data_IF_489512622905
#
_entry.id   IF_489512622905
#
_cell.length_a   1.000
_cell.length_b   1.000
_cell.length_c   1.000
_cell.angle_alpha   90.00
_cell.angle_beta   90.00
_cell.angle_gamma   90.00
#
_symmetry.space_group_name_H-M   'P 1'
#
loop_
_entity.id
_entity.type
_entity.pdbx_description
1 polymer ?
#
# COMPACT_ATOMS: atom_id res chain seq x y z
N UNK A 1 14.02 -18.97 9.33
CA UNK A 1 13.50 -18.61 9.66
C UNK A 1 12.20 -18.91 9.19
N UNK A 2 11.62 -20.30 9.51
CA UNK A 2 10.30 -20.62 9.20
C UNK A 2 9.29 -19.61 9.16
N UNK A 3 8.83 -19.36 7.84
CA UNK A 3 7.64 -18.92 7.31
C UNK A 3 6.60 -19.72 7.58
N UNK A 4 4.93 -18.59 8.18
CA UNK A 4 3.86 -19.36 8.12
C UNK A 4 3.13 -19.95 6.73
N UNK A 5 2.63 -20.23 6.11
CA UNK A 5 2.09 -20.87 5.66
C UNK A 5 1.23 -19.83 4.14
N UNK A 6 1.03 -18.49 4.73
CA UNK A 6 1.40 -17.93 3.88
C UNK A 6 1.59 -16.65 3.84
N UNK A 7 2.10 -16.12 3.22
CA UNK A 7 3.36 -14.51 3.49
C UNK A 7 2.47 -13.61 2.15
N UNK A 8 2.67 -12.58 2.57
CA UNK A 8 1.18 -11.58 2.03
C UNK A 8 2.05 -10.25 1.85
N UNK A 9 2.16 -9.39 0.70
CA UNK A 9 2.52 -8.29 0.59
C UNK A 9 1.48 -7.23 0.48
N UNK A 10 1.20 -6.36 1.15
CA UNK A 10 -0.02 -5.34 1.36
C UNK A 10 1.03 -3.95 0.68
N UNK A 11 0.07 -3.28 -0.54
CA UNK A 11 0.80 -2.21 -1.12
C UNK A 11 -0.26 -1.34 -0.79
N UNK A 12 0.20 0.29 0.02
CA UNK A 12 -0.93 1.56 -0.08
C UNK A 12 -0.98 1.79 -1.13
N UNK A 13 -1.56 2.81 -1.73
CA UNK A 13 -1.78 4.31 -2.53
C UNK A 13 -1.19 5.24 -2.04
N UNK A 14 -0.17 6.17 -3.33
CA UNK A 14 0.09 6.53 -3.18
C UNK A 14 0.92 7.57 -4.15
N UNK A 15 0.64 7.38 -4.87
CA UNK A 15 1.43 7.79 -6.39
C UNK A 15 2.72 7.55 -6.63
N UNK A 16 3.86 8.29 -6.92
CA UNK A 16 4.91 9.08 -7.04
C UNK A 16 6.01 8.35 -5.81
N UNK A 17 5.31 8.06 -4.69
CA UNK A 17 5.72 7.34 -3.67
C UNK A 17 6.07 5.76 -3.32
N UNK A 18 5.36 5.51 -4.75
CA UNK A 18 5.21 3.68 -5.14
C UNK A 18 6.75 3.30 -5.21
N UNK A 19 7.53 4.33 -5.87
CA UNK A 19 8.90 3.47 -5.60
C UNK A 19 9.49 3.02 -4.47
N UNK A 20 9.07 3.41 -3.56
CA UNK A 20 9.10 2.87 -1.90
C UNK A 20 9.02 1.46 -2.15
N UNK A 21 7.72 1.04 -2.59
CA UNK A 21 7.65 -0.03 -2.42
C UNK A 21 8.09 -1.07 -3.06
N UNK A 22 8.74 -0.71 -4.68
CA UNK A 22 9.65 -1.41 -5.29
C UNK A 22 11.07 -1.35 -5.10
N UNK A 23 11.43 -0.93 -3.67
CA UNK A 23 12.59 -0.81 -2.59
C UNK A 23 11.89 -2.26 -1.99
N UNK A 24 11.30 -1.80 -1.24
CA UNK A 24 10.51 -2.88 -0.27
C UNK A 24 10.58 -4.48 -1.02
N UNK A 25 9.92 -4.55 -1.80
CA UNK A 25 10.16 -5.66 -2.84
C UNK A 25 11.47 -6.18 -3.29
N UNK A 26 12.50 -5.69 -3.73
CA UNK A 26 14.05 -5.73 -4.50
C UNK A 26 14.42 -6.65 -3.09
N UNK A 27 14.57 -5.83 -1.98
CA UNK A 27 14.87 -6.30 -0.93
C UNK A 27 14.31 -7.65 -0.11
N UNK A 28 13.35 -7.76 -0.30
CA UNK A 28 12.36 -9.08 0.39
C UNK A 28 12.81 -10.20 -0.70
N UNK A 29 12.75 -10.00 -1.87
CA UNK A 29 13.60 -11.33 -2.97
C UNK A 29 14.72 -11.06 -3.05
N UNK A 30 16.16 -10.37 -2.38
CA UNK A 30 17.33 -10.54 -2.18
C UNK A 30 17.16 -11.36 -0.88
N UNK A 31 16.21 -11.40 -0.02
CA UNK A 31 16.33 -12.12 1.42
C UNK A 31 15.95 -13.38 1.07
N UNK A 32 15.13 -13.94 -0.13
CA UNK A 32 14.69 -15.18 -0.87
C UNK A 32 13.40 -15.20 0.05
N UNK A 33 13.01 -14.10 0.33
CA UNK A 33 10.93 -14.44 0.64
C UNK A 33 10.51 -14.54 -0.27
N UNK A 34 9.20 -15.58 -0.39
CA UNK A 34 8.61 -16.21 -1.38
C UNK A 34 7.18 -15.51 -0.93
N UNK A 35 6.39 -14.77 -2.17
CA UNK A 35 4.99 -14.24 -2.03
C UNK A 35 3.82 -15.05 -2.13
N UNK A 36 2.79 -15.40 -1.87
CA UNK A 36 1.78 -16.25 -2.01
C UNK A 36 0.63 -15.10 -2.44
N UNK A 37 0.61 -13.99 -1.77
CA UNK A 37 -0.18 -13.39 -2.39
C UNK A 37 0.12 -11.72 -2.10
N UNK A 38 -0.12 -10.41 -3.06
CA UNK A 38 0.33 -9.63 -3.15
C UNK A 38 -1.77 -8.82 -3.64
N UNK A 39 -1.39 -7.88 -2.09
CA UNK A 39 -3.04 -6.74 -2.70
C UNK A 39 -2.08 -5.51 -2.62
N UNK A 40 -2.74 -4.49 -3.69
CA UNK A 40 -2.35 -3.36 -4.05
C UNK A 40 -3.56 -2.21 -3.90
N UNK A 41 -3.56 -0.75 -3.98
CA UNK A 41 -4.54 -0.05 -4.10
C UNK A 41 -3.87 1.34 -4.93
N UNK A 42 -4.52 1.92 -5.82
CA UNK A 42 -3.40 2.56 -7.17
C UNK A 42 -1.98 2.58 -7.54
N UNK A 43 -0.99 3.13 -7.18
CA UNK A 43 -0.03 2.85 -7.58
C UNK A 43 0.43 1.57 -6.70
N UNK A 44 0.13 0.91 -5.82
CA UNK A 44 0.22 -0.11 -5.00
C UNK A 44 -0.44 -1.70 -5.73
N UNK A 45 -1.72 -1.15 -6.64
CA UNK A 45 -2.51 -2.14 -7.36
C UNK A 45 -1.22 -2.32 -8.86
N UNK A 46 -0.84 -0.95 -9.49
CA UNK A 46 0.29 -0.99 -10.58
C UNK A 46 1.39 -1.78 -9.83
N UNK A 47 2.49 -1.76 -8.70
CA UNK A 47 3.62 -2.84 -8.28
C UNK A 47 3.00 -4.79 -7.94
N UNK A 48 1.52 -4.32 -7.70
CA UNK A 48 1.02 -5.79 -7.45
C UNK A 48 1.32 -6.42 -8.54
N UNK A 49 0.12 -6.00 -9.87
CA UNK A 49 0.05 -6.39 -10.82
C UNK A 49 1.09 -6.97 -11.29
N UNK A 50 2.66 -5.97 -11.35
CA UNK A 50 3.85 -6.00 -12.00
C UNK A 50 4.84 -7.58 -11.30
N UNK A 51 4.03 -7.14 -10.00
CA UNK A 51 4.66 -8.87 -9.27
C UNK A 51 4.05 -10.56 -9.46
N UNK A 52 2.99 -10.07 -9.49
CA UNK A 52 1.95 -10.91 -9.56
C UNK A 52 2.15 -11.50 -11.46
N UNK A 53 2.24 -10.80 -12.35
CA UNK A 53 2.56 -11.07 -13.44
C UNK A 53 3.85 -11.10 -14.19
N UNK A 54 5.05 -11.61 -13.00
CA UNK A 54 6.16 -12.00 -13.77
C UNK A 54 7.21 -12.80 -12.94
N UNK A 55 7.65 -13.60 -13.61
CA UNK A 55 8.73 -14.41 -12.55
C UNK A 55 9.90 -13.69 -11.04
N UNK A 56 9.22 -14.60 -10.32
CA UNK A 56 10.36 -13.62 -9.37
C UNK A 56 11.63 -12.91 -9.78
N UNK A 57 12.27 -13.30 -10.66
CA UNK A 57 13.31 -12.95 -11.31
C UNK A 57 13.35 -12.23 -11.87
N UNK A 58 12.29 -12.07 -12.70
CA UNK A 58 12.28 -11.06 -13.69
C UNK A 58 11.03 -9.43 -13.05
N UNK A 59 10.58 -10.21 -11.93
CA UNK A 59 9.77 -8.60 -11.56
C UNK A 59 10.24 -7.67 -10.76
N UNK A 60 11.73 -7.51 -10.04
CA UNK A 60 12.62 -6.59 -9.93
C UNK A 60 12.70 -5.75 -11.03
N UNK A 61 13.35 -6.04 -11.92
CA UNK A 61 13.58 -5.83 -13.57
C UNK A 61 12.61 -5.01 -13.77
N UNK A 62 11.13 -5.64 -13.94
CA UNK A 62 10.03 -5.40 -14.47
C UNK A 62 9.77 -3.83 -13.65
N UNK A 63 9.51 -3.94 -12.66
CA UNK A 63 9.04 -2.49 -11.62
C UNK A 63 10.33 -1.49 -12.24
N UNK A 64 11.30 -1.92 -12.31
CA UNK A 64 12.58 -0.76 -12.60
C UNK A 64 12.75 -0.22 -14.06
N UNK A 65 12.17 -0.89 -15.14
CA UNK A 65 11.36 -0.63 -16.33
C UNK A 65 10.42 0.67 -16.04
N UNK A 66 9.44 -0.30 -15.24
CA UNK A 66 8.29 0.98 -14.92
C UNK A 66 8.49 2.21 -14.29
N UNK A 67 9.38 2.06 -13.34
CA UNK A 67 9.39 3.05 -13.06
C UNK A 67 10.66 4.10 -13.05
N UNK A 68 11.37 3.83 -14.37
CA UNK A 68 12.63 4.35 -14.82
C UNK A 68 11.42 5.17 -16.11
N UNK A 69 11.07 4.27 -16.48
CA UNK A 69 9.85 4.57 -17.98
C UNK A 69 9.26 6.30 -17.16
N UNK A 70 8.27 5.94 -16.44
CA UNK A 70 7.37 7.12 -15.55
C UNK A 70 8.17 8.15 -15.17
N UNK A 71 9.57 8.29 -15.11
CA UNK A 71 10.67 8.98 -14.51
C UNK A 71 11.47 9.40 -15.54
N UNK A 72 11.58 8.94 -17.03
CA UNK A 72 12.12 9.63 -18.17
C UNK A 72 12.09 11.00 -18.37
N UNK A 73 10.68 11.39 -18.39
CA UNK A 73 10.66 12.92 -18.91
C UNK A 73 11.28 14.38 -18.11
N UNK A 74 11.80 14.04 -17.13
CA UNK A 74 11.98 15.12 -16.04
C UNK A 74 13.42 15.21 -16.44
N UNK A 75 14.08 16.67 -16.68
CA UNK A 75 15.67 16.74 -17.06
C UNK A 75 16.06 16.56 -15.55
N UNK A 76 17.21 15.44 -15.78
CA UNK A 76 18.19 15.42 -14.57
C UNK A 76 19.09 17.17 -13.92
N UNK A 77 18.29 18.13 -13.40
CA UNK A 77 18.67 19.09 -12.91
C UNK A 77 19.76 18.72 -12.30
N UNK A 78 20.66 19.44 -12.40
CA UNK A 78 22.30 19.03 -11.25
C UNK A 78 21.81 19.76 -10.47
N UNK A 79 21.43 19.40 -9.19
CA UNK A 79 20.69 20.50 -8.05
C UNK A 79 21.63 20.38 -7.29
N UNK A 80 22.02 21.28 -6.65
CA UNK A 80 23.22 21.66 -5.39
C UNK A 80 23.09 20.63 -4.34
N UNK A 81 23.87 20.50 -3.94
CA UNK A 81 23.33 19.10 -2.84
C UNK A 81 23.30 19.83 -1.40
N UNK A 82 22.70 20.52 -1.52
CA UNK A 82 21.28 21.52 -0.03
C UNK A 82 20.10 21.37 -0.70
N UNK A 83 19.36 21.43 1.27
CA UNK A 83 17.82 20.97 0.81
C UNK A 83 16.94 21.91 0.04
N UNK A 84 17.06 23.21 0.71
CA UNK A 84 16.52 24.16 -0.59
C UNK A 84 16.36 23.97 -2.06
N UNK A 85 17.85 23.80 -2.30
CA UNK A 85 17.95 23.31 -3.77
C UNK A 85 17.15 22.11 -4.45
N UNK A 86 17.24 21.03 -3.77
CA UNK A 86 16.28 19.87 -3.88
C UNK A 86 15.14 19.68 -3.61
N UNK A 87 14.33 21.23 -2.57
CA UNK A 87 13.14 21.49 -2.57
C UNK A 87 12.39 22.25 -4.17
N UNK A 88 13.29 22.77 -4.38
CA UNK A 88 13.06 23.83 -5.44
C UNK A 88 12.67 23.20 -6.69
N UNK A 89 13.71 22.27 -6.88
CA UNK A 89 13.65 20.77 -8.14
C UNK A 89 12.80 20.00 -8.00
N UNK A 90 11.99 19.79 -6.74
CA UNK A 90 11.01 18.89 -6.56
C UNK A 90 9.80 19.78 -6.74
N UNK A 91 9.48 21.24 -6.83
CA UNK A 91 7.82 21.73 -6.90
C UNK A 91 8.67 21.87 -8.47
N UNK A 92 9.66 22.01 -9.13
CA UNK A 92 9.81 22.30 -10.38
C UNK A 92 9.40 20.67 -11.26
N UNK A 93 9.84 20.00 -11.06
CA UNK A 93 9.33 18.61 -11.52
C UNK A 93 7.61 18.36 -10.99
N UNK A 94 7.24 18.76 -9.62
CA UNK A 94 5.70 18.45 -9.70
C UNK A 94 4.69 19.34 -10.44
N UNK A 95 5.28 20.40 -10.44
CA UNK A 95 4.89 21.55 -11.28
C UNK A 95 4.62 21.28 -13.16
N UNK A 96 6.37 20.30 -13.86
CA UNK A 96 6.13 19.66 -15.06
C UNK A 96 4.87 18.63 -15.41
N UNK A 97 5.04 17.99 -14.22
CA UNK A 97 3.79 16.67 -14.10
C UNK A 97 2.71 17.05 -14.70
N UNK A 98 2.26 18.34 -13.75
CA UNK A 98 1.37 18.65 -13.59
C UNK A 98 0.68 19.38 -14.87
N UNK A 99 1.98 19.92 -15.52
CA UNK A 99 1.44 20.79 -17.54
C UNK A 99 1.55 19.58 -18.29
N UNK A 100 2.57 18.18 -18.33
CA UNK A 100 2.79 17.73 -19.38
C UNK A 100 2.49 16.14 -19.12
N UNK A 101 1.97 15.94 -18.01
CA UNK A 101 1.65 14.80 -17.57
C UNK A 101 3.03 13.77 -16.95
N UNK A 102 2.94 12.28 -17.06
CA UNK A 102 3.67 11.08 -17.00
C UNK A 102 3.93 10.56 -17.80
N UNK A 103 5.14 9.95 -19.36
CA UNK A 103 5.58 9.42 -19.81
C UNK A 103 5.24 7.68 -19.32
N UNK A 104 4.44 7.15 -20.37
CA UNK A 104 3.77 6.00 -20.43
C UNK A 104 2.63 5.87 -18.79
N UNK A 105 2.25 6.83 -18.36
CA UNK A 105 1.49 6.73 -17.30
C UNK A 105 0.22 7.65 -17.71
N UNK A 106 -0.12 8.74 -18.27
CA UNK A 106 -0.66 9.38 -18.15
C UNK A 106 -0.18 10.78 -18.87
N UNK A 107 -1.24 11.09 -19.71
CA UNK A 107 -0.86 12.49 -20.62
C UNK A 107 -2.09 13.73 -20.40
N UNK A 108 -2.12 15.28 -20.50
CA UNK A 108 -2.77 16.18 -20.24
C UNK A 108 -4.15 15.73 -21.43
N UNK A 109 -5.55 16.29 -21.10
CA UNK A 109 -6.26 16.66 -22.12
C UNK A 109 -6.43 17.72 -23.43
N UNK A 110 -6.26 17.21 -24.44
CA UNK A 110 -6.57 18.28 -25.60
C UNK A 110 -7.30 18.04 -26.31
N UNK A 111 -8.85 18.94 -26.33
CA UNK A 111 -8.80 20.18 -25.76
C UNK A 111 -9.14 19.20 -24.22
N UNK A 112 -8.70 21.02 -23.03
CA UNK A 112 -9.59 20.41 -21.50
C UNK A 112 -10.93 20.03 -21.62
N UNK A 113 -10.95 19.65 -20.53
CA UNK A 113 -12.45 18.55 -19.81
C UNK A 113 -13.62 19.64 -20.00
N UNK A 114 -13.38 21.08 -20.18
CA UNK A 114 -14.52 22.17 -20.36
C UNK A 114 -14.68 22.24 -21.35
N UNK A 115 -14.41 21.73 -22.52
CA UNK A 115 -14.49 21.49 -23.89
C UNK A 115 -15.01 20.35 -24.54
N UNK A 116 -14.79 19.13 -23.45
CA UNK A 116 -15.15 17.76 -24.09
C UNK A 116 -16.23 17.61 -23.86
N UNK A 117 -17.87 16.75 -24.15
CA UNK A 117 -18.97 16.54 -24.69
C UNK A 117 -19.38 15.78 -22.83
N UNK A 118 -20.43 16.20 -22.66
CA UNK A 118 -21.00 16.43 -21.44
C UNK A 118 -20.89 15.05 -21.07
N UNK A 119 -20.85 14.45 -19.74
CA UNK A 119 -21.25 12.42 -19.51
C UNK A 119 -20.30 11.94 -19.88
N UNK A 120 -18.93 12.11 -20.48
CA UNK A 120 -17.83 11.47 -21.10
C UNK A 120 -16.81 11.58 -19.72
N UNK A 121 -16.12 10.56 -19.66
CA UNK A 121 -14.74 10.23 -19.08
C UNK A 121 -13.75 11.68 -19.00
N UNK A 122 -13.92 12.03 -20.56
CA UNK A 122 -12.83 13.43 -20.99
C UNK A 122 -13.95 14.68 -19.99
N UNK A 123 -14.47 14.62 -20.11
CA UNK A 123 -15.73 15.86 -19.49
C UNK A 123 -15.15 15.72 -18.06
N UNK A 124 -14.72 14.58 -17.07
CA UNK A 124 -14.97 14.91 -15.35
C UNK A 124 -13.28 14.09 -15.26
N UNK A 125 -12.20 14.77 -15.81
CA UNK A 125 -10.93 14.10 -15.82
C UNK A 125 -9.96 15.20 -16.31
N UNK A 126 -8.84 15.44 -15.92
CA UNK A 126 -7.72 16.33 -16.27
C UNK A 126 -6.80 15.54 -17.35
N UNK A 127 -6.62 14.11 -16.96
CA UNK A 127 -5.57 13.42 -17.96
C UNK A 127 -6.27 12.04 -18.08
N UNK A 128 -5.68 11.83 -19.45
CA UNK A 128 -5.67 10.34 -19.98
C UNK A 128 -4.91 9.51 -19.56
N UNK A 129 -5.22 8.63 -19.28
CA UNK A 129 -4.32 7.16 -18.67
C UNK A 129 -4.31 6.32 -19.88
N UNK A 130 -4.66 5.79 -20.98
CA UNK A 130 -4.04 4.92 -21.93
C UNK A 130 -2.65 4.77 -22.09
N UNK A 131 -1.90 6.16 -22.09
CA UNK A 131 -0.89 5.49 -22.09
C UNK A 131 -0.20 4.50 -21.02
N UNK A 132 -1.14 4.12 -19.85
CA UNK A 132 -0.92 3.19 -18.47
C UNK A 132 -1.37 1.95 -19.23
N UNK A 133 -2.39 1.79 -19.67
CA UNK A 133 -2.53 0.52 -20.39
C UNK A 133 -1.53 -0.05 -21.26
N UNK A 134 -0.52 0.44 -22.15
CA UNK A 134 0.07 0.28 -23.43
C UNK A 134 1.15 -0.26 -22.16
N UNK A 135 1.38 0.11 -21.31
CA UNK A 135 2.45 0.26 -20.02
C UNK A 135 2.66 -1.01 -19.92
N UNK A 136 1.33 -1.05 -19.13
CA UNK A 136 0.90 -2.77 -18.18
C UNK A 136 0.84 -3.60 -19.02
N UNK A 137 0.41 -3.88 -20.54
CA UNK A 137 0.39 -4.76 -21.19
C UNK A 137 1.84 -4.87 -21.91
N UNK A 138 2.19 -4.31 -21.84
CA UNK A 138 4.20 -4.59 -21.98
C UNK A 138 4.70 -5.43 -20.64
N UNK A 139 4.17 -5.05 -19.53
CA UNK A 139 5.34 -5.15 -18.42
C UNK A 139 4.56 -6.43 -17.63
N UNK A 140 3.31 -6.71 -17.88
CA UNK A 140 2.44 -7.82 -17.28
C UNK A 140 2.42 -8.56 -17.70
N UNK A 141 2.17 -10.01 -18.01
CA UNK A 141 1.65 -11.17 -18.67
C UNK A 141 0.33 -11.17 -17.66
N UNK A 142 -0.94 -10.80 -18.22
CA UNK A 142 -2.01 -11.46 -17.68
C UNK A 142 -2.71 -12.72 -17.22
N UNK A 143 -2.01 -13.75 -17.96
CA UNK A 143 -2.38 -14.76 -18.15
C UNK A 143 -1.83 -15.34 -16.82
N UNK A 144 -0.54 -15.02 -16.36
CA UNK A 144 0.07 -15.52 -15.17
C UNK A 144 -0.50 -15.15 -14.06
N UNK A 145 -0.98 -13.71 -14.48
CA UNK A 145 -1.40 -12.90 -13.10
C UNK A 145 -2.63 -13.70 -12.41
N UNK A 146 -3.72 -14.40 -13.97
CA UNK A 146 -5.00 -15.42 -13.89
C UNK A 146 -4.67 -16.56 -13.21
N UNK A 147 -3.50 -17.09 -13.96
CA UNK A 147 -3.10 -18.32 -13.58
C UNK A 147 -2.68 -18.84 -11.52
N UNK A 148 -2.82 -17.72 -11.02
CA UNK A 148 -2.95 -17.77 -9.91
C UNK A 148 -2.01 -17.74 -8.72
N UNK A 149 -0.62 -18.14 -9.77
CA UNK A 149 0.90 -18.74 -8.76
C UNK A 149 1.38 -17.74 -7.78
N UNK A 150 1.04 -16.39 -8.04
CA UNK A 150 0.63 -15.49 -6.83
C UNK A 150 -0.69 -14.85 -6.38
N UNK A 151 -1.36 -15.01 -6.13
CA UNK A 151 -2.63 -14.68 -5.82
C UNK A 151 -2.64 -12.97 -5.88
N UNK A 152 -2.98 -12.24 -6.22
CA UNK A 152 -3.67 -10.54 -6.54
C UNK A 152 -5.07 -10.03 -5.99
N UNK A 153 -4.93 -9.45 -5.35
CA UNK A 153 -6.47 -8.28 -4.98
C UNK A 153 -5.87 -6.94 -5.21
N UNK A 154 -7.08 -5.82 -5.87
CA UNK A 154 -7.03 -4.65 -6.33
C UNK A 154 -8.30 -4.30 -6.09
N UNK A 155 -8.36 -3.35 -5.17
CA UNK A 155 -9.56 -2.22 -4.81
C UNK A 155 -9.77 -1.11 -5.47
N UNK A 156 -11.33 -0.84 -5.50
CA UNK A 156 -11.55 0.25 -6.40
C UNK A 156 -13.03 0.62 -6.06
N UNK A 157 -13.58 2.11 -6.46
CA UNK A 157 -14.69 2.37 -5.36
C UNK A 157 -15.89 3.03 -6.71
N UNK A 158 -16.99 1.95 -6.50
CA UNK A 158 -17.94 2.22 -7.82
C UNK A 158 -18.51 3.61 -7.70
N UNK A 159 -18.44 4.13 -8.58
CA UNK A 159 -19.18 5.86 -8.91
C UNK A 159 -20.44 6.21 -7.85
N UNK A 160 -21.14 4.82 -8.43
CA UNK A 160 -22.80 5.78 -8.55
C UNK A 160 -23.10 5.12 -7.04
N UNK A 161 -22.43 3.96 -5.83
CA UNK A 161 -23.08 4.05 -4.76
C UNK A 161 -21.45 3.86 -3.79
N UNK A 162 -20.76 4.71 -4.47
CA UNK A 162 -19.53 4.89 -3.06
C UNK A 162 -18.96 3.39 -2.90
N UNK A 163 -19.65 2.82 -3.15
CA UNK A 163 -19.55 0.86 -2.23
C UNK A 163 -18.01 0.41 -2.99
N UNK A 164 -17.29 -0.11 -1.80
CA UNK A 164 -15.69 -0.63 -1.98
C UNK A 164 -15.92 -1.97 -2.77
N UNK A 165 -15.06 -2.31 -3.56
CA UNK A 165 -15.02 -3.76 -4.23
C UNK A 165 -13.26 -4.20 -4.01
N UNK A 166 -13.25 -4.97 -3.94
CA UNK A 166 -12.22 -5.98 -4.55
C UNK A 166 -11.93 -6.75 -5.83
N UNK A 167 -11.77 -6.88 -6.78
CA UNK A 167 -11.09 -8.09 -7.92
C UNK A 167 -10.02 -8.59 -7.58
N UNK A 168 -10.29 -9.73 -7.30
CA UNK A 168 -9.17 -10.97 -6.24
C UNK A 168 -9.55 -11.85 -7.73
N UNK A 169 -8.42 -12.51 -7.79
CA UNK A 169 -7.71 -13.75 -8.62
C UNK A 169 -8.47 -15.09 -8.60
N UNK A 170 -9.43 -15.49 -7.47
CA UNK A 170 -9.84 -16.18 -6.43
C UNK A 170 -11.30 -16.24 -7.53
N UNK A 171 -11.67 -14.78 -7.38
CA UNK A 171 -12.82 -14.44 -8.03
C UNK A 171 -13.31 -14.27 -9.49
N UNK A 172 -12.08 -13.43 -10.08
CA UNK A 172 -12.34 -12.49 -11.12
C UNK A 172 -10.79 -12.59 -12.02
N UNK A 173 -11.03 -12.28 -13.06
CA UNK A 173 -10.66 -12.31 -14.34
C UNK A 173 -9.87 -11.13 -14.20
N UNK A 174 -8.60 -11.01 -14.63
CA UNK A 174 -7.56 -9.74 -13.87
C UNK A 174 -7.20 -9.15 -14.99
N UNK A 175 -7.45 -7.67 -15.42
CA UNK A 175 -6.71 -7.35 -16.71
C UNK A 175 -6.34 -5.79 -16.56
N UNK A 176 -5.69 -4.55 -17.49
CA UNK A 176 -5.18 -3.53 -16.58
C UNK A 176 -6.48 -2.89 -16.44
N UNK A 177 -7.64 -2.77 -16.66
CA UNK A 177 -8.55 -2.36 -16.27
C UNK A 177 -8.72 -2.07 -15.10
N UNK A 178 -8.95 -2.96 -14.57
CA UNK A 178 -8.79 -3.49 -12.99
C UNK A 178 -7.97 -2.54 -12.21
N UNK A 179 -6.61 -2.74 -12.86
CA UNK A 179 -5.39 -1.88 -12.14
C UNK A 179 -5.87 -0.21 -12.66
N UNK A 180 -6.13 -0.08 -13.60
CA UNK A 180 -6.72 1.29 -13.95
C UNK A 180 -7.72 1.82 -13.25
N UNK A 181 -8.30 1.22 -13.10
CA UNK A 181 -9.79 1.57 -11.87
C UNK A 181 -9.25 1.92 -10.43
N UNK A 182 -8.18 0.84 -9.73
CA UNK A 182 -7.79 0.98 -8.50
C UNK A 182 -7.17 1.98 -8.75
N UNK A 183 -6.84 2.88 -9.48
CA UNK A 183 -5.50 3.99 -9.54
C UNK A 183 -6.54 5.33 -10.49
N UNK A 184 -7.68 5.33 -10.62
CA UNK A 184 -8.65 6.25 -11.37
C UNK A 184 -8.74 7.14 -10.31
N UNK A 185 -8.51 8.27 -9.83
CA UNK A 185 -8.58 9.27 -8.70
C UNK A 185 -9.13 10.26 -9.19
N UNK A 186 -10.09 10.87 -8.77
CA UNK A 186 -10.36 12.03 -9.57
C UNK A 186 -10.31 13.13 -9.14
N UNK A 187 -10.09 14.70 -9.41
CA UNK A 187 -10.68 14.68 -10.93
C UNK A 187 -9.13 14.87 -11.83
N UNK A 188 -8.45 14.14 -11.61
CA UNK A 188 -7.40 13.64 -12.13
C UNK A 188 -7.38 12.82 -13.05
N UNK A 189 -7.45 11.64 -12.65
CA UNK A 189 -7.79 10.03 -13.55
C UNK A 189 -8.96 10.55 -14.31
N UNK A 190 -9.43 9.59 -15.29
CA UNK A 190 -10.75 8.86 -15.67
C UNK A 190 -11.28 7.90 -14.49
N UNK A 191 -12.87 7.59 -14.97
CA UNK A 191 -13.24 6.61 -14.04
C UNK A 191 -12.72 5.76 -15.36
N UNK A 192 -13.12 4.28 -15.00
CA UNK A 192 -12.91 3.09 -15.76
C UNK A 192 -13.90 2.16 -15.53
N UNK A 193 -14.50 1.97 -16.23
CA UNK A 193 -15.78 1.02 -16.77
C UNK A 193 -15.56 -0.38 -16.56
N UNK A 194 -15.84 -1.37 -15.87
CA UNK A 194 -15.93 -2.93 -15.75
C UNK A 194 -17.51 -3.10 -15.19
N UNK A 195 -17.58 -4.30 -16.26
CA UNK A 195 -19.32 -4.92 -16.46
C UNK A 195 -20.26 -4.12 -16.31
N UNK A 196 -19.89 -2.66 -16.75
CA UNK A 196 -21.30 -1.69 -16.96
C UNK A 196 -21.15 -1.15 -15.64
N UNK A 197 -20.49 -0.82 -14.64
CA UNK A 197 -20.10 -0.45 -13.13
C UNK A 197 -19.09 0.67 -13.57
N UNK A 198 -18.91 1.83 -13.61
CA UNK A 198 -17.82 2.83 -12.72
C UNK A 198 -17.31 2.85 -12.00
N UNK A 199 -16.06 2.78 -11.72
CA UNK A 199 -14.79 2.73 -10.35
C UNK A 199 -14.08 3.93 -10.87
N UNK A 200 -13.79 4.52 -9.39
CA UNK A 200 -12.42 5.73 -9.02
C UNK A 200 -11.32 4.78 -8.66
N UNK A 201 -10.65 5.57 -7.93
CA UNK A 201 -9.27 4.69 -7.29
C UNK A 201 -10.18 4.42 -5.49
N UNK A 202 -9.54 3.32 -5.17
CA UNK A 202 -9.92 2.51 -3.86
C UNK A 202 -9.58 3.63 -2.51
N UNK A 203 -8.29 3.96 -2.54
CA UNK A 203 -7.50 5.28 -1.80
C UNK A 203 -9.13 6.21 -1.35
N UNK A 204 -9.95 6.42 -1.74
CA UNK A 204 -11.25 7.43 -1.67
C UNK A 204 -12.18 6.64 -0.31
N UNK A 205 -11.68 5.23 -0.17
CA UNK A 205 -12.45 4.42 1.23
C UNK A 205 -11.36 4.32 2.17
N UNK A 206 -10.71 2.92 0.96
CA UNK A 206 -9.63 2.64 2.15
C UNK A 206 -8.46 2.23 1.37
N UNK A 207 -7.29 2.82 1.78
CA UNK A 207 -6.12 2.74 0.76
C UNK A 207 -5.12 2.51 0.94
N UNK A 208 -5.07 0.91 2.32
CA UNK A 208 -4.74 0.12 2.49
C UNK A 208 -5.59 -1.62 2.32
N UNK A 209 -4.99 -2.33 1.48
CA UNK A 209 -6.06 -3.63 1.89
C UNK A 209 -6.12 -4.52 2.50
N UNK A 210 -5.67 -4.44 4.17
CA UNK A 210 -5.16 -5.17 4.75
C UNK A 210 -6.49 -6.18 5.57
N UNK A 211 -7.49 -5.14 6.06
CA UNK A 211 -8.76 -6.03 6.13
C UNK A 211 -8.82 -6.91 5.04
N UNK A 212 -9.36 -6.75 4.23
CA UNK A 212 -9.20 -7.96 2.89
C UNK A 212 -9.02 -9.17 3.27
N UNK A 213 -7.14 -8.64 3.09
CA UNK A 213 -6.06 -9.76 3.25
C UNK A 213 -6.48 -10.39 4.05
N UNK A 214 -7.13 -10.05 5.38
CA UNK A 214 -6.98 -10.65 6.97
C UNK A 214 -8.83 -11.51 7.38
N UNK A 215 -9.38 -10.95 6.49
CA UNK A 215 -10.74 -11.62 6.05
C UNK A 215 -10.76 -12.82 5.14
N UNK A 216 -10.35 -12.02 3.74
CA UNK A 216 -10.04 -13.65 2.70
C UNK A 216 -9.28 -14.49 3.50
N UNK A 217 -8.80 -14.87 4.46
CA UNK A 217 -7.35 -16.15 4.68
C UNK A 217 -7.50 -16.65 5.85
N UNK A 218 -7.66 -18.11 5.69
CA UNK A 218 -7.90 -18.50 7.43
C UNK A 218 -6.93 -19.42 7.50
N UNK A 219 -5.58 -19.00 7.07
CA UNK A 219 -4.30 -19.77 7.01
C UNK A 219 -3.41 -18.90 8.34
N UNK A 220 -2.79 -19.14 8.73
CA UNK A 220 -1.29 -18.33 9.54
C UNK A 220 -0.68 -17.79 8.55
N UNK A 221 -0.62 -16.59 8.55
CA UNK A 221 -0.24 -15.52 7.73
C UNK A 221 1.03 -14.39 8.46
N UNK A 222 1.75 -13.75 7.52
CA UNK A 222 3.30 -12.93 7.47
C UNK A 222 2.81 -12.05 6.59
N UNK A 223 2.15 -10.85 7.36
CA UNK A 223 1.84 -9.84 6.19
C UNK A 223 3.04 -8.63 6.32
N UNK A 224 3.84 -8.51 5.10
CA UNK A 224 4.22 -7.12 4.69
C UNK A 224 3.80 -5.96 4.14
N UNK A 225 3.27 -5.04 5.33
CA UNK A 225 2.55 -4.08 4.64
C UNK A 225 3.39 -2.66 4.95
N UNK A 226 3.04 -1.78 3.53
CA UNK A 226 4.14 -1.02 2.99
C UNK A 226 3.04 0.13 2.91
N UNK A 227 2.79 0.68 3.82
CA UNK A 227 2.31 2.12 4.20
C UNK A 227 3.57 3.57 3.79
N UNK A 228 2.67 3.92 2.73
CA UNK A 228 3.68 5.60 2.32
C UNK A 228 2.94 6.75 2.73
N UNK A 229 2.52 6.89 3.84
CA UNK A 229 2.19 8.15 4.49
C UNK A 229 2.29 7.59 5.90
N UNK A 230 3.41 7.98 6.59
CA UNK A 230 3.34 8.37 7.86
C UNK A 230 2.13 9.22 9.06
N UNK A 231 1.74 8.19 9.90
CA UNK A 231 0.95 8.58 10.99
C UNK A 231 1.31 9.41 11.86
N UNK A 232 2.72 9.13 12.04
CA UNK A 232 3.50 10.64 12.78
C UNK A 232 4.45 11.71 12.09
N UNK A 233 4.14 12.82 12.44
CA UNK A 233 4.77 13.41 11.77
C UNK A 233 5.28 14.74 12.40
N UNK A 234 5.89 15.69 12.52
CA UNK A 234 6.11 17.51 12.49
C UNK A 234 5.05 18.16 13.29
N UNK A 235 4.96 18.97 13.86
CA UNK A 235 3.54 20.15 13.95
C UNK A 235 4.16 21.23 12.33
N UNK A 236 3.05 21.37 11.61
CA UNK A 236 3.25 21.94 10.82
C UNK A 236 3.67 23.60 10.79
N UNK A 237 4.47 23.97 10.28
CA UNK A 237 4.98 25.34 10.34
C UNK A 237 4.67 26.47 9.52
N UNK A 238 4.17 26.08 8.18
CA UNK A 238 3.36 26.46 7.01
C UNK A 238 2.35 26.16 6.49
N UNK A 239 1.81 26.92 5.40
CA UNK A 239 0.54 26.31 5.10
C UNK A 239 1.01 24.65 3.89
N UNK A 240 1.90 24.40 3.29
CA UNK A 240 2.58 23.87 2.46
C UNK A 240 3.07 22.31 3.63
N UNK A 241 3.24 22.40 4.61
CA UNK A 241 3.51 21.69 5.41
C UNK A 241 2.28 21.09 6.12
N UNK A 242 1.38 22.06 6.26
CA UNK A 242 0.18 21.88 6.95
C UNK A 242 -1.13 20.51 5.89
N UNK A 243 -0.86 21.17 4.32
CA UNK A 243 -1.22 20.76 3.32
C UNK A 243 -0.42 19.08 3.60
N UNK A 244 0.76 18.83 3.24
CA UNK A 244 1.73 17.64 3.40
C UNK A 244 1.44 16.83 4.42
N UNK A 245 0.78 17.14 5.92
CA UNK A 245 0.76 16.66 7.17
C UNK A 245 -0.76 16.27 6.92
N UNK A 246 -2.08 17.27 6.36
CA UNK A 246 -3.10 16.54 6.44
C UNK A 246 -3.58 15.70 5.47
N UNK A 247 -2.89 15.44 4.66
CA UNK A 247 -2.56 14.45 3.85
C UNK A 247 -1.93 12.95 4.30
N UNK A 248 -1.47 13.17 4.99
CA UNK A 248 -0.38 12.26 5.90
C UNK A 248 -1.35 11.48 6.73
N UNK A 249 -2.22 12.33 7.61
CA UNK A 249 -3.22 11.84 8.09
C UNK A 249 -4.73 11.42 7.77
N UNK A 250 -4.56 11.62 6.36
CA UNK A 250 -5.87 11.30 6.02
C UNK A 250 -5.46 9.80 5.97
N UNK A 251 -4.38 9.42 5.17
CA UNK A 251 -4.06 8.20 4.32
C UNK A 251 -4.14 6.91 5.51
N UNK A 252 -2.97 7.69 6.22
CA UNK A 252 -2.06 7.18 7.60
C UNK A 252 -3.35 6.47 8.66
N UNK A 253 -4.41 7.29 9.14
CA UNK A 253 -5.08 7.15 10.29
C UNK A 253 -5.88 6.06 10.09
N UNK A 254 -7.00 5.78 8.75
CA UNK A 254 -7.86 4.30 8.73
C UNK A 254 -6.37 3.58 8.67
N UNK A 255 -5.71 2.88 7.85
CA UNK A 255 -4.98 1.94 7.91
C UNK A 255 -4.26 1.42 9.86
N UNK A 256 -3.75 2.64 10.05
CA UNK A 256 -3.14 2.19 11.96
C UNK A 256 -4.52 1.90 12.59
N UNK A 257 -5.60 2.19 12.43
CA UNK A 257 -7.08 2.00 13.07
C UNK A 257 -7.11 0.32 12.98
N UNK A 258 -7.33 -0.12 11.44
CA UNK A 258 -7.10 -1.02 11.14
C UNK A 258 -6.92 -2.10 10.98
N UNK A 259 -4.90 -1.56 11.31
CA UNK A 259 -4.20 -2.53 11.52
C UNK A 259 -3.62 -3.24 12.96
N UNK A 260 -4.08 -2.35 13.88
CA UNK A 260 -3.70 -2.12 14.93
C UNK A 260 -5.66 -3.08 15.79
N UNK A 261 -6.71 -3.00 15.23
CA UNK A 261 -7.89 -3.94 15.50
C UNK A 261 -7.85 -4.93 15.26
N UNK A 262 -7.19 -5.38 13.97
CA UNK A 262 -7.46 -6.73 13.51
C UNK A 262 -6.02 -7.55 14.41
N UNK A 263 -5.06 -7.24 14.60
CA UNK A 263 -4.30 -8.00 15.48
C UNK A 263 -4.86 -8.02 16.89
N UNK A 264 -5.21 -6.56 17.32
CA UNK A 264 -6.28 -6.88 18.56
C UNK A 264 -7.30 -8.33 19.10
N UNK A 265 -8.58 -7.65 17.70
CA UNK A 265 -9.47 -8.82 17.42
C UNK A 265 -8.51 -10.23 17.48
N UNK A 266 -7.75 -10.45 16.89
CA UNK A 266 -6.59 -12.21 17.01
C UNK A 266 -6.08 -12.36 18.20
N UNK A 267 -5.78 -11.56 19.12
CA UNK A 267 -5.35 -11.74 20.52
C UNK A 267 -6.49 -11.78 21.55
N UNK A 268 -7.75 -11.26 21.32
CA UNK A 268 -9.09 -11.58 21.44
C UNK A 268 -9.19 -12.98 21.59
N UNK A 269 -9.59 -13.23 20.73
CA UNK A 269 -10.00 -14.89 19.67
C UNK A 269 -9.30 -15.58 20.33
N UNK A 270 -7.63 -15.23 20.42
CA UNK A 270 -6.79 -16.81 21.16
C UNK A 270 -6.92 -16.48 22.37
N UNK A 271 -7.29 -15.24 23.15
CA UNK A 271 -7.40 -15.41 24.40
C UNK A 271 -9.09 -16.61 24.97
N UNK A 272 -9.84 -16.31 24.59
CA UNK A 272 -10.86 -17.14 24.52
C UNK A 272 -11.27 -18.17 23.75
N UNK A 273 -10.19 -18.66 22.89
CA UNK A 273 -9.84 -20.32 22.55
C UNK A 273 -9.47 -20.66 23.77
N UNK A 274 -8.25 -20.49 24.40
CA UNK A 274 -7.48 -20.83 25.39
C UNK A 274 -8.27 -20.99 26.47
N UNK A 275 -9.35 -20.25 26.60
CA UNK A 275 -10.36 -20.23 27.78
C UNK A 275 -11.48 -21.72 27.41
N UNK A 276 -12.06 -21.71 26.19
CA UNK A 276 -12.77 -22.54 25.87
C UNK A 276 -12.46 -23.99 26.08
N UNK A 277 -10.77 -23.79 25.65
CA UNK A 277 -10.01 -25.20 25.74
C UNK A 277 -9.95 -25.29 27.14
N UNK A 278 -10.22 -25.02 28.35
CA UNK A 278 -10.33 -25.34 30.19
C UNK A 278 -11.38 -25.91 30.13
N UNK A 279 -12.98 -25.62 29.29
CA UNK A 279 -14.06 -26.21 29.96
C UNK A 279 -13.96 -27.73 29.81
N UNK A 280 -14.66 -28.07 30.86
CA UNK A 280 -15.33 -29.51 31.10
C UNK A 280 -16.31 -29.71 29.47
N UNK A 281 -16.01 -31.14 29.09
CA UNK A 281 -16.52 -31.35 27.89
C UNK A 281 -17.89 -31.69 28.04
N UNK A 282 -18.60 -31.61 29.03
CA UNK A 282 -20.17 -31.46 28.85
C UNK A 282 -20.47 -29.95 29.33
N UNK A 283 -20.21 -29.20 28.98
CA UNK A 283 -19.71 -27.81 28.22
C UNK A 283 -19.45 -27.49 26.93
N UNK A 284 -18.20 -28.33 26.26
CA UNK A 284 -18.12 -28.06 24.99
C UNK A 284 -19.33 -28.86 24.00
N UNK A 285 -20.20 -29.03 24.40
CA UNK A 285 -21.55 -29.90 23.44
C UNK A 285 -22.45 -28.78 23.40
N UNK A 286 -22.59 -27.93 24.14
CA UNK A 286 -23.41 -27.03 24.00
C UNK A 286 -23.32 -26.19 22.65
N UNK A 287 -24.64 -25.85 22.25
CA UNK A 287 -24.45 -24.95 20.70
C UNK A 287 -23.66 -23.60 20.80
N UNK A 288 -23.96 -23.08 22.22
CA UNK A 288 -23.36 -21.46 22.49
C UNK A 288 -21.91 -21.75 22.49
N UNK A 289 -20.93 -22.63 23.07
CA UNK A 289 -20.19 -22.73 22.97
C UNK A 289 -19.49 -23.37 21.59
N UNK A 290 -20.08 -24.16 20.84
CA UNK A 290 -19.80 -24.63 19.57
C UNK A 290 -19.78 -23.11 18.58
N UNK A 291 -20.57 -22.39 19.31
CA UNK A 291 -21.01 -20.70 18.04
C UNK A 291 -19.70 -20.28 18.30
N UNK A 292 -19.40 -19.78 19.42
CA UNK A 292 -18.16 -19.55 19.92
C UNK A 292 -16.47 -19.76 19.80
N UNK A 293 -16.85 -21.17 19.26
CA UNK A 293 -15.58 -22.26 19.39
C UNK A 293 -15.18 -21.83 17.35
N UNK A 294 -16.47 -21.71 17.13
CA UNK A 294 -16.35 -21.33 15.43
C UNK A 294 -15.80 -19.78 15.04
N UNK A 295 -16.44 -18.79 16.26
CA UNK A 295 -16.03 -17.41 16.24
C UNK A 295 -14.50 -16.90 16.03
N UNK A 296 -13.67 -17.96 17.36
CA UNK A 296 -12.75 -17.51 17.81
C UNK A 296 -11.49 -18.90 17.06
N UNK A 297 -11.68 -19.90 15.89
CA UNK A 297 -11.12 -20.70 14.92
C UNK A 297 -10.00 -19.88 14.28
N UNK A 298 -9.38 -18.65 14.60
CA UNK A 298 -8.37 -18.02 13.78
C UNK A 298 -6.64 -18.09 14.16
N UNK A 299 -6.94 -18.32 12.79
CA UNK A 299 -4.83 -18.57 12.91
C UNK A 299 -4.13 -17.48 12.91
N UNK A 300 -3.11 -17.30 13.30
CA UNK A 300 -1.63 -16.21 13.39
C UNK A 300 -1.40 -15.30 12.26
N UNK A 301 -1.81 -14.06 13.27
CA UNK A 301 -1.13 -12.92 12.25
C UNK A 301 -0.13 -11.86 13.07
N UNK A 302 0.61 -11.92 11.89
CA UNK A 302 1.81 -10.98 12.09
C UNK A 302 1.94 -10.16 10.97
N UNK A 303 2.23 -9.11 11.67
CA UNK A 303 1.98 -7.89 10.68
C UNK A 303 3.65 -6.95 10.93
N UNK A 304 4.52 -6.90 9.29
CA UNK A 304 5.65 -6.15 9.89
C UNK A 304 5.75 -4.98 8.69
N UNK A 305 5.08 -3.61 9.36
CA UNK A 305 4.81 -2.27 8.66
C UNK A 305 6.18 -1.86 8.52
N UNK A 306 6.25 -1.29 7.31
CA UNK A 306 7.36 -0.69 6.56
C UNK A 306 6.68 0.69 5.85
N UNK A 307 7.32 1.52 6.70
CA UNK A 307 6.93 3.14 6.60
C UNK A 307 7.44 3.89 5.89
N UNK A 308 7.13 4.28 4.74
CA UNK A 308 8.28 5.31 4.64
C UNK A 308 8.10 6.55 5.24
N UNK A 309 9.19 7.19 5.07
CA UNK A 309 9.38 8.38 6.40
C UNK A 309 10.14 9.26 5.26
N UNK A 310 9.74 10.54 4.59
CA UNK A 310 9.78 11.22 3.96
C UNK A 310 11.02 12.20 4.10
N UNK A 311 12.38 12.29 3.43
CA UNK A 311 13.42 13.04 3.64
C UNK A 311 12.55 14.58 3.36
N UNK A 312 13.42 15.71 4.83
CA UNK A 312 12.92 16.85 4.65
C UNK A 312 12.56 17.87 3.72
N UNK A 313 13.69 17.17 2.40
CA UNK A 313 13.20 18.02 1.15
C UNK A 313 12.00 17.88 0.38
N UNK A 314 11.51 16.54 1.12
CA UNK A 314 9.85 15.99 -0.03
C UNK A 314 8.99 16.86 0.31
N UNK A 315 8.68 17.71 -0.30
CA UNK A 315 7.59 18.68 -0.54
C UNK A 315 5.88 18.00 -0.30
N UNK A 316 5.14 18.60 0.13
CA UNK A 316 3.44 17.92 0.26
C UNK A 316 3.31 18.16 -1.55
N UNK A 317 3.59 17.95 -2.60
CA UNK A 317 4.00 17.59 -3.98
C UNK A 317 4.30 16.26 -4.15
N UNK A 318 5.11 15.18 -3.04
CA UNK A 318 5.93 14.06 -3.23
C UNK A 318 5.17 12.90 -4.00
N UNK A 319 3.90 12.60 -3.96
CA UNK A 319 3.05 11.90 -4.28
C UNK A 319 2.49 12.07 -6.34
N UNK A 320 2.98 13.05 -6.22
CA UNK A 320 3.04 13.29 -8.19
C UNK A 320 4.04 13.74 -8.46
N UNK A 321 5.55 14.10 -7.98
CA UNK A 321 6.15 14.43 -7.77
C UNK A 321 7.16 13.04 -9.12
N UNK A 322 7.37 12.81 -10.03
CA UNK A 322 7.65 11.95 -10.86
C UNK A 322 9.47 11.88 -11.21
N UNK A 323 10.25 12.55 -11.01
CA UNK A 323 11.79 13.19 -11.42
C UNK A 323 12.40 11.52 -10.61
N UNK A 324 13.46 10.91 -11.50
CA UNK A 324 14.02 9.65 -11.58
C UNK A 324 15.08 10.16 -9.92
N UNK A 325 15.30 11.41 -9.55
CA UNK A 325 16.07 11.26 -8.22
C UNK A 325 15.48 11.27 -7.24
N UNK A 326 14.34 11.60 -7.10
CA UNK A 326 13.10 10.94 -5.88
C UNK A 326 12.71 9.63 -6.15
N UNK A 327 12.44 8.92 -7.19
CA UNK A 327 12.66 7.47 -7.47
C UNK A 327 13.33 6.51 -6.79
N UNK A 328 14.63 7.31 -7.43
CA UNK A 328 15.88 6.76 -6.60
C UNK A 328 15.86 6.68 -5.01
N UNK A 329 15.40 7.59 -4.54
CA UNK A 329 15.42 7.80 -3.52
C UNK A 329 14.78 7.22 -2.80
N UNK A 330 13.35 7.26 -3.16
CA UNK A 330 12.37 6.35 -2.39
C UNK A 330 12.78 4.79 -2.67
N UNK A 331 13.18 4.28 -3.54
CA UNK A 331 13.74 3.36 -4.21
C UNK A 331 14.87 2.46 -2.79
N UNK A 332 15.77 3.37 -2.52
CA UNK A 332 16.72 3.41 -1.36
C UNK A 332 16.38 3.23 -0.24
N UNK A 333 15.31 3.79 0.01
CA UNK A 333 14.74 3.85 1.46
C UNK A 333 13.54 2.62 1.76
N UNK A 334 13.06 2.58 1.04
CA UNK A 334 12.13 0.81 0.44
C UNK A 334 13.21 -0.25 1.28
N UNK A 335 14.52 -0.43 0.28
CA UNK A 335 15.12 -1.14 0.46
C UNK A 335 15.63 -1.28 2.15
N UNK A 336 16.58 -0.06 2.68
CA UNK A 336 16.72 0.08 3.74
C UNK A 336 15.95 -0.10 5.03
N UNK A 337 14.22 0.42 4.69
CA UNK A 337 13.10 -0.21 5.80
C UNK A 337 13.63 -1.59 5.99
N UNK A 338 13.56 -2.60 5.20
CA UNK A 338 13.45 -3.97 5.25
C UNK A 338 14.98 -4.40 5.78
N UNK A 339 16.06 -4.04 5.67
CA UNK A 339 17.23 -3.89 5.91
C UNK A 339 17.31 -3.78 7.64
N UNK A 340 16.53 -2.71 7.81
CA UNK A 340 16.04 -2.05 9.32
C UNK A 340 15.52 -3.26 9.70
N UNK A 341 14.37 -3.82 9.43
CA UNK A 341 13.49 -4.63 10.23
C UNK A 341 13.85 -6.03 10.55
N UNK A 342 15.02 -5.83 9.90
CA UNK A 342 16.35 -7.64 10.32
C UNK A 342 17.07 -6.77 11.12
N UNK A 343 17.68 -6.37 11.78
CA UNK A 343 18.17 -6.05 13.22
C UNK A 343 17.67 -6.47 14.38
N UNK A 344 15.98 -7.19 14.85
CA UNK A 344 15.58 -7.46 15.41
C UNK A 344 14.69 -8.45 14.85
N UNK A 345 14.72 -9.18 13.87
CA UNK A 345 14.16 -10.55 13.74
C UNK A 345 14.16 -11.44 14.24
N UNK A 346 14.27 -11.62 15.19
CA UNK A 346 14.12 -12.84 16.81
C UNK A 346 12.83 -12.39 16.99
N UNK A 347 12.37 -10.97 17.26
CA UNK A 347 10.74 -10.85 18.07
C UNK A 347 9.69 -11.46 17.14
N UNK A 348 9.89 -11.11 15.71
CA UNK A 348 8.91 -11.70 14.79
C UNK A 348 9.22 -13.40 14.57
N UNK A 349 10.43 -13.68 14.55
CA UNK A 349 10.72 -15.34 14.86
C UNK A 349 10.00 -15.83 15.69
N UNK A 350 9.82 -15.32 16.82
CA UNK A 350 9.35 -16.26 18.20
C UNK A 350 8.02 -16.09 18.04
N UNK A 351 7.34 -14.87 17.79
CA UNK A 351 6.02 -14.92 17.79
C UNK A 351 5.10 -16.07 16.76
N UNK A 352 5.97 -16.06 15.43
CA UNK A 352 5.87 -16.98 14.28
C UNK A 352 5.77 -18.38 15.08
N UNK A 353 6.66 -18.85 15.78
CA UNK A 353 7.31 -20.29 16.32
C UNK A 353 5.94 -20.28 16.91
N UNK A 354 6.03 -19.50 17.84
CA UNK A 354 4.57 -19.63 18.93
C UNK A 354 3.24 -19.11 18.62
N UNK A 355 3.08 -19.52 17.69
CA UNK A 355 1.89 -18.83 16.64
C UNK A 355 1.14 -17.61 17.17
N UNK A 356 1.79 -16.58 17.72
CA UNK A 356 1.35 -15.69 18.38
C UNK A 356 0.77 -14.72 17.00
N UNK A 357 -0.23 -13.31 17.62
CA UNK A 357 -0.64 -12.68 16.63
C UNK A 357 -0.23 -11.37 17.40
N UNK A 358 1.02 -10.95 16.10
CA UNK A 358 1.65 -9.35 16.72
C UNK A 358 1.59 -8.23 15.52
N UNK A 359 1.69 -7.27 15.86
CA UNK A 359 2.14 -6.28 14.94
C UNK A 359 3.78 -5.79 15.51
N UNK A 360 4.67 -5.10 14.37
CA UNK A 360 5.69 -4.84 14.37
C UNK A 360 6.07 -3.49 13.05
N UNK A 361 6.58 -2.72 14.00
CA UNK A 361 7.28 -1.27 13.30
C UNK A 361 8.40 -1.31 13.16
N UNK A 362 8.79 -0.30 11.79
CA UNK A 362 10.11 -0.61 11.53
C UNK A 362 10.48 1.37 12.59
N UNK A 363 11.22 1.56 13.53
CA UNK A 363 11.39 2.41 13.90
C UNK A 363 13.29 2.77 14.01
N UNK A 364 13.91 4.10 14.49
CA UNK A 364 15.46 3.94 14.55
C UNK A 364 16.03 2.96 15.07
N UNK A 365 15.30 1.99 16.22
CA UNK A 365 16.31 1.31 16.45
C UNK A 365 16.33 -0.25 15.86
N UNK A 366 15.72 -0.57 15.13
CA UNK A 366 14.99 -1.77 14.47
C UNK A 366 13.38 -2.14 14.47
N UNK A 367 13.19 -3.52 14.64
CA UNK A 367 11.73 -3.84 14.87
C UNK A 367 11.31 -4.32 16.10
N UNK A 368 10.26 -2.87 15.88
CA UNK A 368 9.71 -3.00 17.56
C UNK A 368 8.48 -3.67 17.64
N UNK A 369 7.97 -4.26 18.37
CA UNK A 369 6.56 -4.73 18.81
C UNK A 369 5.53 -3.54 18.93
N UNK A 370 4.95 -3.36 18.43
CA UNK A 370 3.64 -2.19 18.83
C UNK A 370 3.33 -2.58 19.79
N UNK A 371 3.00 -1.77 21.10
CA UNK A 371 2.24 -2.08 22.43
C UNK A 371 0.82 -1.61 21.92
N UNK A 372 -0.22 -2.47 22.17
CA UNK A 372 -1.47 -2.10 22.47
C UNK A 372 -1.45 -1.08 23.46
N UNK A 373 -1.93 0.73 22.92
CA UNK A 373 -1.58 1.53 23.70
C UNK A 373 -0.90 1.85 25.13
N UNK A 374 0.20 2.60 24.67
CA UNK A 374 1.17 3.68 25.40
C UNK A 374 0.03 4.97 24.76
N UNK A 375 -1.00 5.31 25.54
CA UNK A 375 -1.21 6.40 26.02
C UNK A 375 -0.29 7.15 26.36
N UNK A 376 0.70 8.16 25.61
CA UNK A 376 1.19 9.31 26.03
C UNK A 376 0.86 10.07 27.13
N UNK A 377 1.89 9.73 28.62
CA UNK A 377 1.28 10.52 29.55
C UNK A 377 0.84 12.06 28.91
N UNK A 378 0.06 12.44 29.18
CA UNK A 378 0.05 14.21 29.13
C UNK A 378 1.10 14.92 29.55
N UNK A 379 2.15 15.39 28.62
CA UNK A 379 3.28 16.70 29.10
C UNK A 379 2.52 17.59 30.38
N UNK A 380 3.42 17.13 31.74
CA UNK A 380 3.09 17.81 33.05
C UNK A 380 2.48 19.59 32.36
N UNK A 381 1.47 20.10 32.88
CA UNK A 381 1.08 21.34 33.36
C UNK A 381 1.96 21.93 33.56
N UNK A 382 2.65 23.21 32.94
CA UNK A 382 3.77 24.38 33.56
C UNK A 382 2.63 24.97 34.43
N UNK A 383 2.94 24.92 35.71
CA UNK A 383 2.31 26.01 36.35
C UNK A 383 3.23 26.92 36.28
N UNK A 384 2.22 28.28 35.91
CA UNK A 384 2.94 29.39 36.24
C UNK A 384 3.09 29.60 37.65
#
# INVERSE_FOLDING_TARGET
MPLPDLVVLVLQGGGALGAFQAGVYEALIDLGVELDWVAGISIGAINAAIIAGNPRDAAVGKMREFWEGVSSALPVLLVADNDLAREWAHWAAAGQVAAFGVPGFFTPRIPPPMFAAPQTPAAISFYDTAPLVETLDRLVDWDRVNDGKVRLSVGAVAVETGNFRYFDTRTDRIDARHILASGALPPGLPPVEIDGTWYWDGGLVSNTPLEHVVESADEAMLVFQVDLFPARGPRPHDLEEAWSREKDIRFSSRTRRISDGLVRRRKEHRLIARMLDKLPEEMRVLPEVKAVERMVDCKALNVVQLIHQPPAWQTGARDFEFSRATMDANWALGRAAVEASLKDGHLLAESIAEGRSDSFAVEAGGLQPKSAHAVSPSPPEKKD
#
